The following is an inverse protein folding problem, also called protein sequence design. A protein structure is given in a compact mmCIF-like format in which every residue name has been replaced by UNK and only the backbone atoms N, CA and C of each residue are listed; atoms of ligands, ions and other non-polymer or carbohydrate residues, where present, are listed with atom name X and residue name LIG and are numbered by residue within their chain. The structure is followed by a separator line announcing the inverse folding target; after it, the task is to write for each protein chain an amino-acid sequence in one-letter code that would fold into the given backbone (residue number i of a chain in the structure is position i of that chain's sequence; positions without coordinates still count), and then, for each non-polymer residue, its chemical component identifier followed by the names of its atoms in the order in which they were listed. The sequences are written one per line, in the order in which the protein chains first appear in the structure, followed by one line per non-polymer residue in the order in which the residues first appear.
data_IF_287320169812
#
_entry.id   IF_287320169812
#
_cell.length_a   1.000
_cell.length_b   1.000
_cell.length_c   1.000
_cell.angle_alpha   90.00
_cell.angle_beta   90.00
_cell.angle_gamma   90.00
#
_symmetry.space_group_name_H-M   'P 1'
#
loop_
_entity.id
_entity.type
_entity.pdbx_description
1 polymer ?
#
# COMPACT_ATOMS: atom_id res chain seq x y z
N UNK A 1 28.92 -17.62 -22.00
CA UNK A 1 28.05 -17.34 -20.85
C UNK A 1 27.82 -16.49 -19.71
N UNK A 2 29.57 -15.81 -19.66
CA UNK A 2 29.73 -15.36 -17.79
C UNK A 2 29.95 -14.51 -17.59
N UNK A 3 29.36 -13.26 -18.09
CA UNK A 3 29.11 -11.93 -17.88
C UNK A 3 28.05 -11.53 -17.94
N UNK A 4 26.54 -11.30 -18.77
CA UNK A 4 25.89 -10.91 -18.96
C UNK A 4 24.94 -11.46 -17.19
N UNK A 5 25.28 -12.71 -16.92
CA UNK A 5 24.86 -13.69 -15.62
C UNK A 5 25.24 -12.68 -14.32
N UNK A 6 26.20 -12.90 -14.17
CA UNK A 6 26.93 -12.11 -13.29
C UNK A 6 26.45 -10.41 -13.14
N UNK A 7 26.63 -9.45 -14.22
CA UNK A 7 25.92 -8.04 -14.22
C UNK A 7 24.60 -8.40 -13.88
N UNK A 8 23.39 -9.04 -14.27
CA UNK A 8 22.01 -9.24 -13.51
C UNK A 8 21.97 -9.58 -12.33
N UNK A 9 22.92 -10.68 -11.72
CA UNK A 9 23.07 -10.84 -10.15
C UNK A 9 22.95 -9.66 -9.20
N UNK A 10 24.35 -8.62 -9.54
CA UNK A 10 25.13 -7.80 -9.35
C UNK A 10 23.86 -6.75 -9.26
N UNK A 11 23.28 -6.21 -10.17
CA UNK A 11 21.89 -5.27 -10.52
C UNK A 11 20.96 -5.77 -9.29
N UNK A 12 20.30 -6.69 -9.87
CA UNK A 12 19.67 -7.65 -8.45
C UNK A 12 19.77 -7.62 -7.25
N UNK A 13 21.06 -7.77 -6.81
CA UNK A 13 21.45 -7.08 -5.33
C UNK A 13 21.41 -5.81 -5.13
N UNK A 14 22.03 -5.16 -5.84
CA UNK A 14 21.81 -3.48 -5.77
C UNK A 14 20.30 -3.21 -5.42
N UNK A 15 19.60 -3.52 -6.05
CA UNK A 15 18.28 -3.06 -6.05
C UNK A 15 17.46 -3.36 -5.17
N UNK A 16 17.98 -4.69 -4.78
CA UNK A 16 16.96 -5.37 -3.39
C UNK A 16 17.43 -4.39 -2.56
N UNK A 17 19.19 -4.04 -2.33
CA UNK A 17 19.90 -3.46 -0.75
C UNK A 17 19.34 -1.57 -0.93
N UNK A 18 18.81 -1.44 -2.40
CA UNK A 18 17.99 0.41 -2.56
C UNK A 18 16.51 -0.33 -1.84
N UNK A 19 15.91 -1.08 -2.42
CA UNK A 19 14.84 -1.11 -1.60
C UNK A 19 14.78 -1.45 -0.44
N UNK A 20 15.55 -2.12 0.29
CA UNK A 20 16.12 -2.21 1.86
C UNK A 20 16.30 -1.54 2.03
N UNK A 21 16.40 -0.22 1.69
CA UNK A 21 16.68 1.59 2.22
C UNK A 21 15.78 2.66 2.07
N UNK A 22 14.68 2.21 1.69
CA UNK A 22 13.46 3.15 1.50
C UNK A 22 12.75 2.91 2.92
N UNK A 23 12.62 4.03 4.00
CA UNK A 23 12.28 4.22 5.08
C UNK A 23 10.63 4.00 4.51
N UNK A 24 9.59 3.45 5.36
CA UNK A 24 8.29 3.51 5.18
C UNK A 24 7.28 3.77 6.86
N UNK A 25 6.77 4.28 6.53
CA UNK A 25 6.15 5.11 7.76
C UNK A 25 4.11 4.40 8.15
N UNK A 26 3.84 3.72 8.87
CA UNK A 26 2.48 2.98 8.93
C UNK A 26 2.10 3.90 9.42
N UNK A 27 1.09 5.13 9.73
CA UNK A 27 0.37 6.16 10.73
C UNK A 27 -1.36 5.13 10.95
N UNK A 28 -1.27 4.90 12.29
CA UNK A 28 -2.71 4.15 12.46
C UNK A 28 -3.85 4.51 12.74
N UNK A 29 -4.65 4.77 12.68
CA UNK A 29 -5.95 5.58 12.88
C UNK A 29 -6.99 4.56 13.83
N UNK A 30 -6.11 3.98 15.01
CA UNK A 30 -7.04 3.18 15.74
C UNK A 30 -8.13 3.26 16.37
N UNK A 31 -8.92 4.39 16.77
CA UNK A 31 -9.89 4.66 16.18
C UNK A 31 -11.04 4.20 15.45
N UNK A 32 -10.53 4.06 13.66
CA UNK A 32 -11.26 3.80 12.99
C UNK A 32 -10.97 2.02 12.16
N UNK A 33 -9.77 1.85 12.06
CA UNK A 33 -9.54 0.43 11.75
C UNK A 33 -8.85 -0.49 12.94
N UNK A 34 -9.10 -0.37 14.07
CA UNK A 34 -8.62 -1.04 15.21
C UNK A 34 -7.35 -2.24 15.46
N UNK A 35 -7.68 -2.88 15.83
CA UNK A 35 -7.09 -4.49 14.80
C UNK A 35 -6.84 -5.03 13.34
N UNK A 36 -7.48 -4.86 12.92
CA UNK A 36 -8.07 -5.20 11.41
C UNK A 36 -6.78 -4.24 10.49
N UNK A 37 -6.89 -2.81 10.95
CA UNK A 37 -5.57 -2.02 10.47
C UNK A 37 -3.99 -2.37 10.90
N UNK A 38 -3.82 -3.44 11.94
CA UNK A 38 -2.19 -3.91 11.88
C UNK A 38 -2.59 -5.43 11.48
N UNK A 39 -3.25 -5.84 10.01
CA UNK A 39 -3.21 -7.33 9.37
C UNK A 39 -2.18 -6.84 8.46
N UNK A 40 -0.86 -7.55 8.99
CA UNK A 40 0.54 -7.43 7.80
C UNK A 40 1.63 -6.69 8.92
N UNK A 41 1.10 -6.92 10.12
CA UNK A 41 2.18 -5.84 10.49
C UNK A 41 3.64 -6.85 11.12
N UNK A 42 3.08 -8.64 11.01
CA UNK A 42 4.38 -9.22 11.05
C UNK A 42 4.85 -9.31 10.12
N UNK A 43 5.01 -8.58 8.42
CA UNK A 43 5.97 -8.43 7.83
C UNK A 43 6.52 -7.17 7.04
N UNK A 44 6.68 -6.36 8.47
CA UNK A 44 7.23 -5.84 8.41
C UNK A 44 8.93 -5.82 8.80
N UNK A 45 9.60 -4.79 8.38
CA UNK A 45 11.12 -4.82 8.53
C UNK A 45 11.38 -3.83 9.81
N UNK A 46 12.72 -3.72 9.78
CA UNK A 46 13.53 -2.76 10.69
C UNK A 46 13.35 -1.57 10.00
N UNK A 47 13.19 -0.91 9.26
CA UNK A 47 13.35 0.13 8.42
C UNK A 47 12.21 0.60 8.16
N UNK A 48 10.96 0.04 8.53
CA UNK A 48 9.43 0.45 8.60
C UNK A 48 9.55 0.65 10.58
N UNK A 49 8.59 2.00 10.55
CA UNK A 49 7.83 2.67 11.58
C UNK A 49 6.28 2.47 11.64
N UNK A 50 5.59 2.18 12.45
CA UNK A 50 4.23 1.93 13.01
C UNK A 50 4.29 3.46 13.99
N UNK A 51 3.25 3.75 13.60
CA UNK A 51 2.91 4.67 14.68
C UNK A 51 1.46 4.98 14.92
N UNK A 52 0.66 4.06 16.08
CA UNK A 52 -0.39 3.89 16.01
C UNK A 52 -1.25 4.79 16.86
N UNK A 53 -1.86 6.05 16.35
CA UNK A 53 -2.74 7.02 17.02
C UNK A 53 -4.05 6.66 17.61
N UNK A 54 -3.95 6.88 18.78
CA UNK A 54 -5.79 6.57 19.33
C UNK A 54 -6.07 7.80 20.48
N UNK A 55 -7.40 7.42 20.58
CA UNK A 55 -8.10 8.68 21.64
C UNK A 55 -8.43 8.18 22.73
N UNK A 56 -8.60 8.49 23.71
CA UNK A 56 -9.39 7.77 25.11
C UNK A 56 -10.54 7.07 24.97
N UNK A 57 -11.31 6.88 23.67
CA UNK A 57 -12.14 5.95 23.64
C UNK A 57 -11.76 4.92 22.94
N UNK A 58 -10.63 4.85 22.66
CA UNK A 58 -9.62 3.45 22.05
C UNK A 58 -8.47 3.31 23.15
N UNK A 59 -8.47 3.77 24.09
CA UNK A 59 -7.46 3.73 25.56
C UNK A 59 -7.03 2.09 25.49
N UNK A 60 -7.87 1.37 25.50
CA UNK A 60 -7.60 -0.40 25.75
C UNK A 60 -6.84 -1.03 24.30
N UNK A 61 -5.70 -1.24 24.16
CA UNK A 61 -5.06 -2.46 23.04
C UNK A 61 -5.44 -3.86 24.30
N UNK A 62 -5.89 -4.28 23.44
CA UNK A 62 -6.58 -5.35 24.28
C UNK A 62 -5.08 -6.85 24.23
N UNK A 63 -5.14 -7.25 24.87
CA UNK A 63 -3.75 -8.48 24.76
C UNK A 63 -3.29 -8.97 23.51
N UNK A 64 -4.46 -9.41 22.78
CA UNK A 64 -4.05 -9.94 21.37
C UNK A 64 -3.55 -8.99 20.37
N UNK A 65 -3.67 -7.65 20.09
CA UNK A 65 -3.13 -6.63 19.66
C UNK A 65 -1.72 -6.43 20.31
N UNK A 66 -1.57 -6.41 21.27
CA UNK A 66 -0.16 -6.70 21.96
C UNK A 66 0.39 -7.79 21.69
N UNK A 67 0.50 -8.89 21.48
CA UNK A 67 0.70 -9.83 21.00
C UNK A 67 1.02 -10.25 19.31
N UNK A 68 -0.40 -9.41 18.34
CA UNK A 68 -0.11 -8.89 17.09
C UNK A 68 1.45 -8.39 17.04
N UNK A 69 1.44 -6.86 17.53
CA UNK A 69 2.57 -6.04 17.48
C UNK A 69 3.98 -6.82 17.76
N UNK A 70 3.89 -7.69 19.21
CA UNK A 70 5.42 -8.46 19.47
C UNK A 70 5.52 -9.07 18.22
N UNK A 71 5.04 -9.52 17.17
CA UNK A 71 5.91 -10.34 16.04
C UNK A 71 6.14 -9.25 14.95
N UNK A 72 6.29 -8.30 15.05
CA UNK A 72 6.90 -7.62 14.12
C UNK A 72 8.14 -7.02 14.69
N UNK A 73 9.02 -6.50 13.31
CA UNK A 73 10.37 -5.93 13.33
C UNK A 73 10.21 -4.60 13.17
N UNK A 74 9.39 -4.10 13.32
CA UNK A 74 9.02 -2.43 13.04
C UNK A 74 9.31 -1.85 14.29
N UNK A 75 9.94 -0.64 14.13
CA UNK A 75 9.47 0.29 15.51
C UNK A 75 8.42 0.74 15.75
N UNK A 76 7.92 0.29 16.53
CA UNK A 76 6.36 0.77 17.17
C UNK A 76 6.20 1.78 18.26
N UNK A 77 5.69 2.82 17.93
CA UNK A 77 5.19 3.95 18.59
C UNK A 77 3.77 4.48 18.69
N UNK A 78 3.77 4.45 19.95
CA UNK A 78 2.02 4.97 20.16
C UNK A 78 1.90 6.46 20.69
N UNK A 79 0.93 7.19 20.09
CA UNK A 79 0.77 8.27 20.10
C UNK A 79 -0.49 9.11 20.31
N UNK A 80 -0.84 9.23 21.72
CA UNK A 80 -2.28 9.43 22.58
C UNK A 80 -2.97 11.13 21.64
N UNK A 81 -3.77 10.44 21.14
CA UNK A 81 -4.48 11.88 20.97
C UNK A 81 -5.17 12.55 22.16
N UNK A 82 -4.88 12.93 22.98
CA UNK A 82 -5.78 13.72 24.43
C UNK A 82 -5.87 15.43 24.40
N UNK A 83 -6.53 15.81 22.84
CA UNK A 83 -7.39 16.58 22.55
C UNK A 83 -8.77 16.43 22.78
N UNK A 84 -9.41 17.47 23.08
CA UNK A 84 -11.12 17.07 22.65
C UNK A 84 -11.63 18.00 21.53
N UNK A 85 -11.81 17.32 20.43
CA UNK A 85 -12.00 17.85 19.09
C UNK A 85 -12.91 16.87 18.06
N UNK A 86 -13.54 17.26 17.48
CA UNK A 86 -14.16 16.93 16.22
C UNK A 86 -13.39 16.72 15.41
N UNK A 87 -12.96 15.59 15.15
CA UNK A 87 -11.16 15.19 14.04
C UNK A 87 -10.28 15.58 14.69
N UNK A 88 -9.82 15.76 16.06
CA UNK A 88 -8.89 15.66 16.12
C UNK A 88 -7.49 15.24 16.30
N UNK A 89 -8.06 13.45 16.14
CA UNK A 89 -7.22 12.70 15.39
C UNK A 89 -6.47 12.78 14.30
N UNK A 90 -7.56 13.06 13.05
CA UNK A 90 -7.31 13.18 12.03
C UNK A 90 -6.19 14.52 11.29
N UNK A 91 -6.49 15.59 12.55
CA UNK A 91 -5.82 16.70 11.72
C UNK A 91 -3.87 16.81 12.66
N UNK A 92 -4.14 16.00 13.84
CA UNK A 92 -2.99 15.41 14.49
C UNK A 92 -2.35 14.46 13.57
N UNK A 93 -2.98 13.15 12.80
CA UNK A 93 -2.28 12.21 12.18
C UNK A 93 -1.91 13.11 10.50
N UNK A 94 -2.46 14.20 10.20
CA UNK A 94 -1.97 14.46 9.24
C UNK A 94 -1.07 15.52 9.20
N UNK A 95 -0.85 15.72 10.28
CA UNK A 95 0.53 16.87 10.76
C UNK A 95 1.65 16.16 10.65
N UNK A 96 1.22 15.03 11.81
CA UNK A 96 2.91 14.12 12.00
C UNK A 96 2.90 13.60 10.56
N UNK A 97 2.37 13.36 9.39
CA UNK A 97 2.80 13.05 7.81
C UNK A 97 3.46 13.91 7.42
N UNK A 98 3.07 15.51 7.40
CA UNK A 98 3.88 16.49 7.23
C UNK A 98 5.49 16.33 7.60
N UNK A 99 5.50 16.15 9.16
CA UNK A 99 6.80 16.34 9.92
C UNK A 99 7.46 15.10 9.39
N UNK A 100 7.12 13.89 8.99
CA UNK A 100 7.58 12.85 8.71
C UNK A 100 8.49 12.90 7.43
N UNK A 101 7.86 13.53 6.31
CA UNK A 101 7.83 13.83 5.25
C UNK A 101 8.94 14.74 5.17
N UNK A 102 9.37 15.67 6.49
CA UNK A 102 10.38 16.83 6.17
C UNK A 102 11.49 16.03 7.16
N UNK A 103 11.76 15.22 7.85
CA UNK A 103 12.52 14.22 8.47
C UNK A 103 12.92 13.71 7.37
N UNK A 104 12.55 12.88 6.71
CA UNK A 104 13.06 11.86 5.99
C UNK A 104 12.63 11.56 4.93
N UNK A 105 13.71 12.74 3.52
CA UNK A 105 13.53 12.85 1.81
C UNK A 105 12.93 11.34 1.76
N UNK A 106 12.10 11.18 0.36
CA UNK A 106 11.91 9.91 -0.07
C UNK A 106 10.81 9.13 0.65
N UNK A 107 10.62 9.20 1.83
CA UNK A 107 9.88 8.14 2.27
C UNK A 107 8.44 7.92 1.91
N UNK A 108 8.19 6.73 2.63
CA UNK A 108 6.92 6.57 2.13
C UNK A 108 6.30 6.49 3.31
N UNK A 109 4.82 7.12 3.38
CA UNK A 109 4.05 7.32 4.29
C UNK A 109 2.70 6.54 3.98
N UNK A 110 2.13 5.64 4.75
CA UNK A 110 0.84 4.85 4.91
C UNK A 110 -0.03 5.33 6.07
N UNK A 111 -0.80 6.21 5.43
CA UNK A 111 -2.26 6.28 6.28
C UNK A 111 -3.32 4.84 6.46
N UNK A 112 -3.19 4.65 7.28
CA UNK A 112 -3.93 3.14 8.06
C UNK A 112 -5.31 3.68 8.33
N UNK A 113 -6.60 3.79 7.23
CA UNK A 113 -7.57 3.91 8.49
C UNK A 113 -8.76 3.93 6.72
N UNK A 114 -9.87 3.10 7.09
CA UNK A 114 -10.98 3.54 6.39
C UNK A 114 -12.06 4.52 5.66
N UNK A 115 -11.31 5.57 6.79
CA UNK A 115 -12.02 6.95 6.45
C UNK A 115 -11.61 8.08 5.09
N UNK A 116 -12.81 7.69 4.15
CA UNK A 116 -12.38 8.10 2.83
C UNK A 116 -12.30 9.91 3.04
N UNK A 117 -12.12 11.03 4.03
CA UNK A 117 -11.71 11.82 4.55
C UNK A 117 -10.22 11.97 4.17
N UNK A 118 -9.06 11.18 4.57
CA UNK A 118 -7.84 11.06 4.22
C UNK A 118 -7.43 11.19 2.73
N UNK A 119 -8.12 10.92 1.68
CA UNK A 119 -7.95 11.06 -0.03
C UNK A 119 -7.58 12.25 0.13
N UNK A 120 -8.18 13.48 0.43
CA UNK A 120 -7.64 14.40 0.29
C UNK A 120 -5.84 14.81 1.07
N UNK A 121 -5.95 13.87 1.85
CA UNK A 121 -4.22 14.03 2.25
C UNK A 121 -3.44 13.61 1.30
N UNK A 122 -3.75 12.61 0.65
CA UNK A 122 -3.10 11.56 0.37
C UNK A 122 -2.84 12.65 -1.60
N UNK A 123 -4.03 13.56 -1.42
CA UNK A 123 -3.92 13.84 -2.94
C UNK A 123 -3.13 14.85 -2.76
N UNK A 124 -2.94 15.48 -1.74
CA UNK A 124 -2.72 16.93 -1.61
C UNK A 124 -0.78 16.40 -2.10
N UNK A 125 -0.43 15.58 -0.82
CA UNK A 125 1.43 15.28 -1.02
C UNK A 125 1.01 14.64 -2.60
N UNK A 126 0.62 13.94 -3.43
CA UNK A 126 0.79 13.50 -3.99
C UNK A 126 1.32 14.55 -5.25
N UNK A 127 0.43 15.67 -5.20
CA UNK A 127 0.67 16.34 -5.85
C UNK A 127 2.18 17.65 -5.31
N UNK A 128 2.39 17.37 -4.57
CA UNK A 128 3.88 17.97 -4.31
C UNK A 128 4.83 16.24 -4.29
N UNK A 129 4.50 15.79 -5.19
CA UNK A 129 4.85 14.55 -5.31
C UNK A 129 6.01 13.32 -4.27
N UNK A 130 5.40 14.28 -3.07
CA UNK A 130 5.45 12.72 -1.99
C UNK A 130 4.82 11.55 -1.82
N UNK A 131 5.24 10.51 -1.46
CA UNK A 131 4.78 9.29 -1.58
C UNK A 131 4.17 9.02 -0.64
N UNK A 132 2.70 9.48 -0.31
CA UNK A 132 1.59 9.43 0.74
C UNK A 132 0.46 8.42 0.23
N UNK A 133 0.17 7.65 0.88
CA UNK A 133 -1.14 6.32 0.30
C UNK A 133 -2.02 5.72 1.59
N UNK A 134 -3.34 5.91 1.13
CA UNK A 134 -4.04 5.55 1.99
C UNK A 134 -4.83 4.29 2.52
N UNK A 135 -4.53 3.21 2.98
CA UNK A 135 -4.64 1.81 3.06
C UNK A 135 -5.53 1.65 4.02
N UNK A 136 -6.30 0.13 4.03
CA UNK A 136 -7.16 0.23 5.10
C UNK A 136 -6.11 -0.96 6.30
N UNK A 137 -5.21 -1.15 6.07
CA UNK A 137 -4.49 -2.40 6.91
C UNK A 137 -3.13 -2.43 6.23
N UNK A 138 -2.15 -2.51 6.79
CA UNK A 138 -0.61 -3.06 6.14
C UNK A 138 -0.18 -3.85 5.31
N UNK A 139 -1.12 -4.41 5.01
CA UNK A 139 -1.03 -5.72 4.13
C UNK A 139 -1.37 -5.02 2.70
N UNK A 140 -2.43 -4.12 2.97
CA UNK A 140 -2.70 -3.55 1.34
C UNK A 140 -1.83 -2.65 0.53
N UNK A 141 -0.34 -2.20 1.37
CA UNK A 141 0.60 -1.21 1.21
C UNK A 141 1.23 -2.19 -0.14
N UNK A 142 0.96 -3.65 -0.05
CA UNK A 142 1.83 -4.17 -1.39
C UNK A 142 0.76 -3.23 -2.89
N UNK A 143 -0.12 -3.50 -2.67
CA UNK A 143 -1.02 -3.05 -4.12
C UNK A 143 -0.84 -1.67 -4.45
N UNK A 144 -0.26 -0.85 -3.32
CA UNK A 144 0.00 0.63 -3.40
C UNK A 144 1.32 0.79 -3.98
N UNK A 145 2.25 0.03 -4.11
CA UNK A 145 3.42 -0.35 -4.46
C UNK A 145 3.44 -0.60 -5.71
N UNK A 146 2.48 -0.54 -6.41
CA UNK A 146 2.90 -2.10 -7.83
C UNK A 146 2.78 -0.79 -8.56
N UNK A 147 3.85 -1.33 -9.63
CA UNK A 147 4.14 0.08 -10.85
C UNK A 147 3.06 -0.67 -12.01
N UNK A 148 3.10 0.67 -12.94
CA UNK A 148 3.01 0.50 -13.96
C UNK A 148 3.68 -0.63 -14.79
N UNK A 149 4.75 -0.83 -14.90
CA UNK A 149 5.17 -1.71 -15.48
C UNK A 149 5.33 -3.08 -15.11
N UNK A 150 4.91 -3.61 -14.00
CA UNK A 150 4.99 -4.45 -13.42
C UNK A 150 3.89 -5.29 -13.33
N UNK A 151 2.61 -4.12 -14.02
CA UNK A 151 1.71 -4.76 -14.38
C UNK A 151 1.80 -4.93 -16.28
N UNK A 152 1.92 -3.90 -16.62
CA UNK A 152 2.40 -4.34 -18.45
C UNK A 152 3.05 -5.63 -18.23
N UNK A 153 4.52 -5.69 -17.29
CA UNK A 153 5.47 -7.23 -17.80
C UNK A 153 4.64 -8.51 -17.59
N UNK A 154 3.69 -8.37 -16.03
CA UNK A 154 2.75 -9.82 -16.09
C UNK A 154 1.85 -9.81 -17.28
N UNK A 155 1.12 -9.04 -17.84
CA UNK A 155 0.18 -9.06 -18.99
C UNK A 155 0.42 -9.43 -20.23
N UNK A 156 1.40 -8.91 -20.55
CA UNK A 156 2.54 -9.46 -21.86
C UNK A 156 2.50 -10.70 -21.70
N UNK A 157 2.86 -11.21 -20.86
CA UNK A 157 2.81 -12.82 -20.64
C UNK A 157 1.58 -14.10 -20.50
N UNK A 158 0.47 -12.95 -20.85
CA UNK A 158 -1.09 -13.82 -20.96
C UNK A 158 -1.05 -14.03 -23.02
N UNK A 159 -1.06 -15.41 -23.42
CA UNK A 159 -0.88 -15.90 -24.43
C UNK A 159 -2.49 -15.70 -25.26
N UNK A 160 -3.01 -15.71 -24.08
CA UNK A 160 -4.26 -15.79 -25.07
C UNK A 160 -5.22 -13.99 -25.40
N UNK A 161 -4.45 -13.22 -25.25
CA UNK A 161 -4.48 -11.80 -25.66
C UNK A 161 -3.78 -11.51 -26.94
N UNK A 162 -3.95 -11.01 -27.69
CA UNK A 162 -3.35 -10.10 -28.61
C UNK A 162 -2.56 -8.66 -28.09
N UNK A 163 -1.69 -8.02 -29.51
CA UNK A 163 -0.55 -6.70 -28.41
C UNK A 163 -2.39 -5.49 -28.11
N UNK A 164 -2.94 -5.31 -28.88
CA UNK A 164 -3.54 -4.48 -28.70
C UNK A 164 -4.91 -4.70 -26.85
N UNK A 165 -5.14 -5.58 -27.34
CA UNK A 165 -5.79 -6.10 -25.95
C UNK A 165 -4.89 -6.49 -24.82
N UNK A 166 -3.68 -6.66 -24.72
CA UNK A 166 -2.62 -6.67 -23.64
C UNK A 166 -2.06 -5.18 -23.38
N UNK A 167 -2.58 -4.45 -24.52
CA UNK A 167 -2.50 -2.96 -23.76
C UNK A 167 -3.46 -2.30 -23.37
N UNK A 168 -5.03 -2.88 -23.39
CA UNK A 168 -6.09 -2.18 -23.19
C UNK A 168 -5.82 -3.07 -21.69
N UNK A 169 -6.08 -4.18 -21.37
CA UNK A 169 -5.78 -4.96 -20.43
C UNK A 169 -4.99 -3.95 -19.23
N UNK A 170 -3.92 -3.71 -19.80
CA UNK A 170 -2.37 -2.95 -18.82
C UNK A 170 -2.92 -1.72 -18.63
N UNK A 171 -3.97 -0.93 -19.14
CA UNK A 171 -4.23 0.18 -19.13
C UNK A 171 -5.30 0.45 -18.01
N UNK A 172 -6.60 -0.72 -18.23
CA UNK A 172 -7.53 -0.77 -17.65
C UNK A 172 -7.27 -1.49 -15.62
N UNK A 173 -6.68 -2.45 -15.88
CA UNK A 173 -5.67 -3.30 -14.39
C UNK A 173 -5.15 -1.80 -13.84
N UNK A 174 -4.35 -0.83 -14.37
CA UNK A 174 -3.42 0.36 -13.65
C UNK A 174 -4.54 1.40 -13.18
N UNK A 175 -5.37 1.58 -14.33
CA UNK A 175 -6.48 2.54 -13.80
C UNK A 175 -7.10 2.12 -12.30
N UNK A 176 -7.66 0.75 -12.07
CA UNK A 176 -8.08 0.14 -10.49
C UNK A 176 -6.56 0.09 -9.68
N UNK A 177 -5.41 -0.07 -9.72
CA UNK A 177 -4.72 -0.38 -9.23
C UNK A 177 -4.45 1.11 -8.31
N UNK A 178 -4.07 1.92 -9.83
CA UNK A 178 -3.90 3.64 -9.31
C UNK A 178 -4.65 4.63 -8.19
N UNK A 179 -6.13 3.98 -8.57
CA UNK A 179 -7.32 4.82 -8.14
C UNK A 179 -7.56 5.24 -6.69
N UNK A 180 -6.59 4.00 -5.64
CA UNK A 180 -6.53 4.50 -4.56
C UNK A 180 -7.65 4.02 -3.85
N UNK A 181 -8.56 3.25 -4.23
CA UNK A 181 -9.71 2.52 -3.44
C UNK A 181 -8.90 1.65 -2.36
N UNK A 182 -9.73 1.67 -1.08
CA UNK A 182 -8.62 1.71 0.17
C UNK A 182 -9.19 -0.07 0.71
N UNK A 183 -9.87 -0.72 -0.37
CA UNK A 183 -9.86 -1.75 -0.56
C UNK A 183 -9.56 -3.20 -1.54
N UNK A 184 -8.83 -3.94 -1.48
CA UNK A 184 -8.39 -4.80 -2.21
C UNK A 184 -9.70 -5.97 -2.90
N UNK A 185 -10.10 -5.92 -1.90
CA UNK A 185 -11.62 -6.56 -2.46
C UNK A 185 -12.41 -5.50 -3.71
N UNK A 186 -12.43 -4.46 -3.70
CA UNK A 186 -13.17 -3.09 -4.27
C UNK A 186 -12.52 -3.23 -5.76
N UNK A 187 -11.12 -3.10 -5.48
CA UNK A 187 -10.07 -2.99 -6.96
C UNK A 187 -10.35 -4.84 -7.81
N UNK A 188 -10.05 -5.60 -6.85
CA UNK A 188 -10.37 -6.93 -7.62
C UNK A 188 -11.54 -6.69 -8.38
N UNK A 189 -13.31 -6.14 -8.01
CA UNK A 189 -14.33 -5.99 -8.63
C UNK A 189 -14.02 -5.12 -9.96
N UNK A 190 -14.34 -4.08 -9.43
CA UNK A 190 -13.37 -2.64 -10.15
C UNK A 190 -12.65 -3.15 -11.53
N UNK A 191 -11.49 -4.01 -11.49
CA UNK A 191 -10.99 -4.40 -12.38
C UNK A 191 -11.45 -5.44 -13.78
N UNK A 192 -12.47 -6.64 -12.54
CA UNK A 192 -13.27 -7.60 -13.45
C UNK A 192 -14.08 -7.25 -14.08
N UNK A 193 -15.27 -6.20 -13.44
CA UNK A 193 -16.08 -5.38 -14.45
C UNK A 193 -15.31 -5.04 -15.62
N UNK A 194 -14.67 -4.31 -15.41
CA UNK A 194 -14.17 -3.21 -16.52
C UNK A 194 -13.89 -4.27 -17.75
N UNK A 195 -12.87 -5.85 -17.52
CA UNK A 195 -12.27 -6.62 -18.24
C UNK A 195 -13.53 -7.34 -18.56
N UNK A 196 -14.04 -7.90 -17.99
CA UNK A 196 -15.38 -8.42 -18.42
C UNK A 196 -16.24 -7.59 -19.71
N UNK A 197 -16.30 -6.53 -19.46
CA UNK A 197 -16.86 -6.07 -20.38
C UNK A 197 -16.31 -5.40 -21.76
N UNK A 198 -14.91 -5.26 -21.52
CA UNK A 198 -13.69 -4.75 -22.39
C UNK A 198 -13.35 -6.16 -23.13
N UNK A 199 -12.98 -6.96 -22.57
CA UNK A 199 -12.52 -8.22 -23.72
C UNK A 199 -12.68 -9.95 -23.20
N UNK A 200 -14.17 -9.71 -22.52
CA UNK A 200 -14.85 -10.97 -22.00
C UNK A 200 -14.44 -11.72 -20.95
N UNK A 201 -15.26 -12.68 -20.81
CA UNK A 201 -15.31 -13.48 -19.50
C UNK A 201 -13.81 -14.64 -19.45
N UNK A 202 -13.45 -15.16 -20.38
CA UNK A 202 -12.05 -16.05 -20.62
C UNK A 202 -10.77 -15.14 -20.54
N UNK A 203 -10.55 -14.59 -21.54
CA UNK A 203 -9.70 -13.57 -20.97
C UNK A 203 -9.70 -12.94 -19.83
N UNK A 204 -10.67 -12.15 -19.18
CA UNK A 204 -10.17 -11.74 -17.92
C UNK A 204 -10.05 -13.16 -17.03
N UNK A 205 -10.28 -13.83 -16.51
CA UNK A 205 -10.04 -14.87 -16.08
C UNK A 205 -8.66 -15.32 -16.35
N UNK A 206 -7.87 -15.59 -17.46
CA UNK A 206 -6.57 -15.12 -17.70
C UNK A 206 -5.75 -14.21 -17.09
N UNK A 207 -6.16 -13.13 -17.58
CA UNK A 207 -5.53 -12.15 -16.56
C UNK A 207 -5.24 -11.99 -14.77
N UNK A 208 -6.69 -11.90 -14.28
CA UNK A 208 -7.03 -12.01 -12.63
C UNK A 208 -5.79 -12.91 -12.36
N UNK A 209 -5.44 -13.74 -12.90
CA UNK A 209 -4.70 -15.18 -12.76
C UNK A 209 -3.04 -15.09 -12.64
N UNK A 210 -2.68 -14.26 -13.80
CA UNK A 210 -1.33 -13.62 -13.69
C UNK A 210 -1.42 -12.27 -13.16
N UNK A 211 -2.12 -11.47 -12.62
CA UNK A 211 -2.13 -10.17 -12.16
C UNK A 211 -1.86 -10.24 -10.34
N UNK A 212 -2.94 -11.78 -10.51
CA UNK A 212 -3.29 -12.48 -8.74
C UNK A 212 -1.42 -12.31 -7.88
N UNK A 213 -0.62 -12.66 -8.66
CA UNK A 213 1.10 -12.20 -7.44
C UNK A 213 0.86 -10.61 -7.38
N UNK A 214 0.54 -9.53 -7.78
CA UNK A 214 0.72 -7.81 -7.52
C UNK A 214 -0.30 -7.88 -6.78
N UNK A 215 -1.83 -8.86 -6.60
CA UNK A 215 -2.71 -8.26 -5.33
C UNK A 215 -2.86 -9.32 -4.33
N UNK A 216 -1.49 -9.90 -3.83
CA UNK A 216 -1.24 -10.30 -1.83
C UNK A 216 -0.60 -9.64 -1.25
#
# INVERSE_FOLDING_TARGET
MSKKKKEKGKLKEKMKEAKDKEKRYFLIDYENVHMAGLAGVEELTKNDKVFIFYSQNADSLNFEVMKLISTTKARVEYIKVDTQGKNALDFQLSSYIGYLLGQDEGCECYIVSNDKGYVNVQIFWFKLGQKVKLIPNIRERRIATVKQQDIIDVIMTVSILNDAEKTQASDLVWKHMKTGSPHLAHIKVGINNDLVHALGGEKTKAIFNAIRPLMK
#
